data_IF_825462720640
#
_entry.id   IF_825462720640
#
_cell.length_a   1.000
_cell.length_b   1.000
_cell.length_c   1.000
_cell.angle_alpha   90.00
_cell.angle_beta   90.00
_cell.angle_gamma   90.00
#
_symmetry.space_group_name_H-M   'P 1'
#
loop_
_entity.id
_entity.type
_entity.pdbx_description
1 polymer ?
#
# COMPACT_ATOMS: atom_id res chain seq x y z
N UNK A 1 -10.94 -36.90 -16.01
CA UNK A 1 -11.41 -36.39 -15.67
C UNK A 1 -11.54 -36.17 -14.24
N UNK A 2 -11.42 -35.34 -13.78
CA UNK A 2 -11.29 -35.02 -12.38
C UNK A 2 -12.50 -33.64 -12.54
N UNK A 3 -13.55 -34.20 -11.88
CA UNK A 3 -14.98 -33.23 -11.91
C UNK A 3 -14.86 -32.13 -10.95
N UNK A 4 -13.52 -31.45 -10.44
CA UNK A 4 -13.51 -30.72 -9.91
C UNK A 4 -14.62 -29.47 -9.81
N UNK A 5 -15.73 -29.56 -9.39
CA UNK A 5 -17.34 -28.25 -9.44
C UNK A 5 -16.39 -27.49 -8.49
N UNK A 6 -16.23 -26.53 -9.77
CA UNK A 6 -16.09 -24.69 -9.15
C UNK A 6 -16.97 -24.82 -8.33
N UNK A 7 -16.72 -24.36 -7.10
CA UNK A 7 -17.63 -23.88 -5.28
C UNK A 7 -17.96 -22.89 -5.95
N UNK A 8 -18.57 -21.90 -6.16
CA UNK A 8 -19.16 -20.67 -6.43
C UNK A 8 -18.26 -20.02 -4.87
N UNK A 9 -17.88 -19.02 -5.05
CA UNK A 9 -17.50 -18.44 -3.92
C UNK A 9 -18.49 -17.42 -3.62
N UNK A 10 -19.75 -17.52 -3.41
CA UNK A 10 -20.50 -17.05 -2.67
C UNK A 10 -20.36 -15.59 -2.02
N UNK A 11 -19.06 -15.45 -1.77
CA UNK A 11 -18.42 -14.25 -1.23
C UNK A 11 -18.41 -12.79 -1.88
N UNK A 12 -17.65 -13.71 -3.21
CA UNK A 12 -17.36 -12.48 -4.22
C UNK A 12 -18.53 -12.67 -5.04
N UNK A 13 -19.58 -13.09 -5.24
CA UNK A 13 -20.78 -12.97 -5.41
C UNK A 13 -21.58 -12.02 -5.15
N UNK A 14 -21.74 -12.09 -3.53
CA UNK A 14 -22.39 -10.60 -2.98
C UNK A 14 -21.48 -9.55 -3.05
N UNK A 15 -20.32 -9.26 -3.36
CA UNK A 15 -19.63 -8.56 -3.52
C UNK A 15 -19.71 -7.54 -5.06
N UNK A 16 -19.73 -8.87 -5.80
CA UNK A 16 -20.05 -8.19 -7.03
C UNK A 16 -21.23 -7.30 -7.47
N UNK A 17 -22.00 -8.10 -6.47
CA UNK A 17 -23.72 -7.56 -6.58
C UNK A 17 -23.89 -6.21 -5.62
N UNK A 18 -23.37 -6.29 -4.92
CA UNK A 18 -23.25 -5.28 -4.11
C UNK A 18 -22.63 -4.03 -4.92
N UNK A 19 -21.56 -4.16 -5.61
CA UNK A 19 -21.04 -2.95 -6.44
C UNK A 19 -21.87 -2.75 -7.71
N UNK A 20 -22.29 -3.88 -8.19
CA UNK A 20 -23.22 -3.44 -9.34
C UNK A 20 -24.46 -2.54 -9.35
N UNK A 21 -24.98 -3.24 -7.98
CA UNK A 21 -26.28 -1.97 -7.08
C UNK A 21 -26.17 -0.95 -6.88
N UNK A 22 -24.50 -0.71 -6.38
CA UNK A 22 -24.16 0.60 -5.67
C UNK A 22 -23.87 1.53 -7.44
N UNK A 23 -23.14 0.60 -8.64
CA UNK A 23 -22.53 1.31 -9.40
C UNK A 23 -23.81 2.08 -10.57
N UNK A 24 -24.98 1.26 -10.77
CA UNK A 24 -26.31 1.47 -11.51
C UNK A 24 -27.24 2.77 -10.82
N UNK A 25 -27.08 3.07 -9.43
CA UNK A 25 -27.87 3.74 -8.53
C UNK A 25 -26.56 4.68 -7.44
N UNK A 26 -26.04 5.46 -8.19
CA UNK A 26 -25.39 6.45 -7.59
C UNK A 26 -26.00 6.82 -6.27
N UNK A 27 -27.48 7.32 -5.98
CA UNK A 27 -28.27 7.73 -4.43
C UNK A 27 -28.82 6.68 -3.75
N UNK A 28 -28.68 5.40 -4.25
CA UNK A 28 -29.08 4.17 -3.44
C UNK A 28 -28.34 4.12 -1.98
N UNK A 29 -29.10 3.94 -0.94
CA UNK A 29 -28.88 3.32 0.50
C UNK A 29 -28.95 1.75 0.95
N UNK A 30 -27.54 1.25 1.72
CA UNK A 30 -27.29 0.05 1.77
C UNK A 30 -28.39 -0.18 2.72
N UNK A 31 -29.31 -0.89 4.03
CA UNK A 31 -29.76 -0.59 5.55
C UNK A 31 -29.75 -2.36 5.80
N UNK A 32 -29.46 -3.24 4.91
CA UNK A 32 -29.37 -4.75 6.17
C UNK A 32 -27.74 -5.29 5.71
N UNK A 33 -26.82 -4.85 6.01
CA UNK A 33 -25.21 -5.28 5.85
C UNK A 33 -24.90 -5.89 6.72
N UNK A 34 -25.10 -5.72 8.29
CA UNK A 34 -24.52 -6.31 8.99
C UNK A 34 -24.59 -7.69 9.40
N UNK A 35 -25.81 -8.52 8.89
CA UNK A 35 -26.36 -9.60 9.02
C UNK A 35 -25.08 -10.74 8.03
N UNK A 36 -25.25 -9.85 7.00
CA UNK A 36 -23.61 -10.53 5.71
C UNK A 36 -22.24 -10.86 7.14
N UNK A 37 -22.16 -9.75 7.35
CA UNK A 37 -21.05 -9.68 8.67
C UNK A 37 -20.46 -10.80 9.07
N UNK A 38 -21.08 -11.30 9.66
CA UNK A 38 -20.98 -12.71 10.60
C UNK A 38 -21.20 -14.28 9.66
N UNK A 39 -21.84 -13.87 8.45
CA UNK A 39 -22.14 -15.08 7.86
C UNK A 39 -20.62 -16.21 8.05
N UNK A 40 -20.47 -17.53 7.86
CA UNK A 40 -19.73 -17.95 8.29
C UNK A 40 -18.75 -18.67 7.20
N UNK A 41 -19.32 -18.18 6.01
CA UNK A 41 -18.14 -17.85 4.45
C UNK A 41 -17.84 -16.84 4.77
N UNK A 42 -18.09 -15.74 5.24
CA UNK A 42 -17.69 -14.54 5.17
C UNK A 42 -16.63 -14.56 6.07
N UNK A 43 -16.93 -14.94 7.50
CA UNK A 43 -15.93 -15.08 8.49
C UNK A 43 -14.70 -16.13 7.92
N UNK A 44 -14.48 -17.40 7.54
CA UNK A 44 -14.07 -18.10 6.82
C UNK A 44 -12.61 -17.22 5.69
N UNK A 45 -13.66 -16.39 5.10
CA UNK A 45 -12.74 -15.58 4.09
C UNK A 45 -11.88 -14.54 4.53
N UNK A 46 -12.29 -14.21 5.45
CA UNK A 46 -11.94 -13.04 6.19
C UNK A 46 -10.58 -14.01 7.09
N UNK A 47 -10.60 -14.80 8.03
CA UNK A 47 -9.75 -15.42 8.19
C UNK A 47 -8.50 -16.21 7.54
N UNK A 48 -8.88 -16.45 6.17
CA UNK A 48 -7.92 -16.74 5.07
C UNK A 48 -7.20 -15.25 4.90
N UNK A 49 -7.81 -14.67 4.79
CA UNK A 49 -7.47 -13.14 4.07
C UNK A 49 -6.29 -12.67 5.53
N UNK A 50 -6.46 -12.64 6.64
CA UNK A 50 -5.55 -12.48 7.99
C UNK A 50 -4.53 -13.04 7.75
N UNK A 51 -4.44 -14.69 7.60
CA UNK A 51 -3.52 -15.41 7.86
C UNK A 51 -2.37 -15.05 6.98
N UNK A 52 -2.73 -15.01 5.57
CA UNK A 52 -1.64 -15.02 4.42
C UNK A 52 -0.41 -13.44 5.13
N UNK A 53 -1.21 -12.42 5.63
CA UNK A 53 -0.32 -11.69 5.65
C UNK A 53 0.54 -11.66 7.13
N UNK A 54 0.43 -12.99 7.62
CA UNK A 54 1.47 -13.54 8.98
C UNK A 54 2.17 -12.64 9.71
N UNK A 55 0.63 -11.80 10.31
CA UNK A 55 1.05 -10.00 10.85
C UNK A 55 0.95 -10.71 12.37
N UNK A 56 1.87 -10.19 13.20
CA UNK A 56 2.29 -10.33 14.47
C UNK A 56 1.09 -10.14 15.28
N UNK A 57 0.77 -10.59 16.48
CA UNK A 57 0.07 -11.19 17.27
C UNK A 57 -0.15 -9.27 18.39
N UNK A 58 -1.52 -9.35 18.82
CA UNK A 58 -1.99 -8.60 19.15
C UNK A 58 -1.57 -8.01 21.09
N UNK A 59 -2.55 -7.40 21.79
CA UNK A 59 -2.34 -6.96 23.21
C UNK A 59 -2.58 -8.66 24.02
N UNK A 60 -3.34 -9.40 23.46
CA UNK A 60 -3.74 -10.99 23.74
C UNK A 60 -2.84 -11.97 23.54
N UNK A 61 -1.45 -12.20 22.88
CA UNK A 61 -0.42 -12.67 22.35
C UNK A 61 -1.03 -13.74 21.79
N UNK A 62 -2.15 -13.95 20.87
CA UNK A 62 -2.36 -14.85 20.22
C UNK A 62 -2.01 -14.94 19.13
N UNK A 63 -1.32 -16.36 19.05
CA UNK A 63 -0.76 -16.50 17.47
C UNK A 63 -2.08 -17.11 16.44
N UNK A 64 -1.55 -17.30 14.56
CA UNK A 64 -2.27 -18.23 14.62
C UNK A 64 -2.04 -19.42 14.24
N UNK A 65 -1.10 -19.96 14.57
CA UNK A 65 -0.54 -21.56 15.05
C UNK A 65 -1.53 -21.94 16.04
N UNK A 66 -1.37 -21.42 17.21
CA UNK A 66 -2.27 -21.54 18.58
C UNK A 66 -4.22 -21.40 17.91
N UNK A 67 -4.09 -20.42 17.58
CA UNK A 67 -5.67 -20.75 17.07
C UNK A 67 -6.35 -21.92 16.14
N UNK A 68 -5.00 -22.55 14.93
CA UNK A 68 -5.61 -23.74 14.25
C UNK A 68 -5.16 -24.93 15.09
N UNK A 69 -3.79 -25.15 15.94
CA UNK A 69 -4.50 -25.81 16.96
C UNK A 69 -5.29 -26.26 17.96
N UNK A 70 -6.04 -25.13 18.07
CA UNK A 70 -7.32 -25.05 19.19
C UNK A 70 -8.46 -25.02 18.50
N UNK A 71 -8.71 -25.13 16.95
CA UNK A 71 -9.92 -25.34 15.73
C UNK A 71 -10.41 -23.96 15.32
N UNK A 72 -9.59 -23.99 13.92
CA UNK A 72 -10.33 -22.10 13.31
C UNK A 72 -11.68 -22.21 13.15
N UNK A 73 -12.31 -23.17 13.33
CA UNK A 73 -14.08 -23.23 13.02
C UNK A 73 -15.05 -23.08 14.55
N UNK A 74 -13.72 -23.29 15.27
CA UNK A 74 -14.32 -23.28 16.58
C UNK A 74 -14.46 -21.61 17.02
N UNK A 75 -13.11 -21.15 17.22
CA UNK A 75 -12.55 -19.90 16.79
C UNK A 75 -13.69 -19.06 16.09
N UNK A 76 -13.74 -19.04 14.68
CA UNK A 76 -15.07 -18.19 13.94
C UNK A 76 -16.53 -18.37 14.25
N UNK A 77 -16.42 -19.35 15.30
CA UNK A 77 -18.53 -19.16 15.65
C UNK A 77 -18.00 -19.08 16.92
N UNK A 78 -16.92 -18.85 17.84
CA UNK A 78 -17.64 -17.43 19.05
C UNK A 78 -17.47 -16.34 18.67
N UNK A 79 -16.58 -15.97 17.52
CA UNK A 79 -16.46 -14.88 16.55
C UNK A 79 -18.08 -14.95 15.79
N UNK A 80 -18.57 -15.80 15.59
CA UNK A 80 -20.51 -15.28 15.20
C UNK A 80 -21.15 -15.40 15.99
N UNK A 81 -21.31 -15.78 17.07
CA UNK A 81 -21.89 -15.71 18.00
C UNK A 81 -21.73 -14.58 19.24
N UNK A 82 -20.77 -13.85 19.10
CA UNK A 82 -20.51 -12.45 19.94
C UNK A 82 -21.29 -11.25 18.90
N UNK A 83 -21.26 -11.99 17.84
CA UNK A 83 -21.91 -10.48 16.59
C UNK A 83 -23.26 -10.58 16.44
N UNK A 84 -23.75 -12.04 16.66
CA UNK A 84 -24.95 -12.51 16.55
C UNK A 84 -25.38 -11.99 17.42
N UNK A 85 -25.22 -11.76 19.08
CA UNK A 85 -25.21 -11.57 20.07
C UNK A 85 -25.54 -10.28 20.22
N UNK A 86 -24.23 -9.21 19.46
CA UNK A 86 -23.87 -7.87 19.75
C UNK A 86 -23.15 -7.65 21.27
N UNK A 87 -22.32 -8.83 21.46
CA UNK A 87 -21.67 -8.74 22.62
C UNK A 87 -20.25 -8.07 22.40
N UNK A 88 -19.64 -8.44 20.83
CA UNK A 88 -18.40 -8.10 20.49
C UNK A 88 -18.05 -7.10 20.66
N UNK A 89 -16.57 -6.83 21.45
CA UNK A 89 -16.29 -5.64 21.65
C UNK A 89 -14.79 -5.55 21.25
N UNK A 90 -13.49 -4.89 20.68
CA UNK A 90 -12.75 -5.20 20.08
C UNK A 90 -11.50 -4.48 21.37
N UNK A 91 -10.42 -5.58 21.56
CA UNK A 91 -8.99 -4.95 22.33
C UNK A 91 -8.39 -3.85 21.73
N UNK A 92 -8.09 -3.16 22.76
CA UNK A 92 -7.11 -1.69 22.28
C UNK A 92 -5.69 -2.53 21.18
N UNK A 93 -5.22 -1.99 20.35
CA UNK A 93 -4.34 -2.23 19.60
C UNK A 93 -3.23 -1.88 20.30
N UNK A 94 -2.25 -3.19 20.00
CA UNK A 94 -0.56 -3.12 20.61
C UNK A 94 0.12 -1.98 19.46
N UNK A 95 0.55 -1.23 20.15
CA UNK A 95 1.16 -0.10 19.71
C UNK A 95 2.55 -0.63 19.14
N UNK A 96 2.99 -0.54 18.18
CA UNK A 96 4.79 -1.08 17.35
C UNK A 96 4.98 0.22 16.63
N UNK A 97 6.45 -0.04 16.16
CA UNK A 97 7.22 1.25 15.45
C UNK A 97 8.14 0.76 14.45
N UNK A 98 7.63 1.15 13.12
CA UNK A 98 8.89 0.86 11.71
C UNK A 98 9.19 2.17 11.74
N UNK A 99 10.67 1.95 11.83
CA UNK A 99 11.70 3.13 11.62
C UNK A 99 11.92 3.51 10.24
N UNK A 100 11.42 4.88 10.60
CA UNK A 100 12.02 5.66 8.75
C UNK A 100 13.51 5.96 8.65
N UNK A 101 13.57 6.09 7.29
CA UNK A 101 15.13 6.25 6.92
C UNK A 101 15.26 7.73 6.98
N UNK A 102 14.87 9.08 8.01
CA UNK A 102 14.95 9.88 8.61
C UNK A 102 14.96 9.76 10.20
N UNK A 103 14.94 8.76 10.51
CA UNK A 103 15.54 8.77 12.28
C UNK A 103 13.80 8.71 12.93
N UNK A 104 12.71 9.20 12.14
CA UNK A 104 11.77 8.80 13.22
C UNK A 104 10.98 8.01 13.14
N UNK A 105 10.06 7.41 13.71
CA UNK A 105 9.10 6.22 14.52
C UNK A 105 8.17 6.45 13.32
N UNK A 106 7.45 5.69 12.43
CA UNK A 106 6.33 5.31 11.81
C UNK A 106 5.19 4.81 12.90
N UNK A 107 4.68 5.32 13.64
CA UNK A 107 3.55 4.35 14.75
C UNK A 107 2.73 3.52 13.57
N UNK A 108 2.59 2.33 14.49
CA UNK A 108 1.84 1.28 14.01
C UNK A 108 0.65 0.84 14.86
N UNK A 109 -0.96 0.21 15.19
CA UNK A 109 -1.55 -0.10 15.74
C UNK A 109 -2.16 -1.00 15.15
N UNK A 110 -1.38 -2.75 15.99
CA UNK A 110 -1.99 -3.65 15.76
C UNK A 110 -2.84 -4.40 16.54
N UNK A 111 -4.36 -4.42 15.70
CA UNK A 111 -5.26 -5.39 16.34
C UNK A 111 -4.71 -6.61 16.55
N UNK A 112 -5.65 -7.35 17.18
CA UNK A 112 -6.15 -8.77 17.46
C UNK A 112 -5.96 -9.32 16.38
N UNK A 113 -5.99 -11.05 16.33
CA UNK A 113 -6.47 -11.43 15.57
C UNK A 113 -7.53 -11.61 15.09
N UNK A 114 -8.81 -11.63 16.16
CA UNK A 114 -10.25 -11.73 16.14
C UNK A 114 -10.67 -10.42 15.24
N UNK A 115 -9.99 -8.67 16.36
CA UNK A 115 -10.26 -7.95 15.70
C UNK A 115 -10.33 -7.39 14.36
N UNK A 116 -9.18 -8.43 13.66
CA UNK A 116 -8.49 -8.08 12.36
C UNK A 116 -9.55 -8.93 11.29
N UNK A 117 -9.67 -9.86 12.03
CA UNK A 117 -10.88 -10.73 10.99
C UNK A 117 -12.27 -10.00 10.84
N UNK A 118 -12.96 -9.76 12.35
CA UNK A 118 -14.11 -8.79 12.11
C UNK A 118 -13.96 -7.42 11.20
N UNK A 119 -12.65 -6.75 11.35
CA UNK A 119 -12.75 -5.39 10.60
C UNK A 119 -12.44 -5.96 8.63
N UNK A 120 -11.84 -7.16 8.56
CA UNK A 120 -11.55 -7.87 7.37
C UNK A 120 -13.25 -8.35 6.76
N UNK A 121 -13.84 -9.18 7.55
CA UNK A 121 -15.43 -9.37 7.65
C UNK A 121 -16.27 -8.11 7.07
N UNK A 122 -16.13 -7.13 8.07
CA UNK A 122 -16.42 -5.33 7.65
C UNK A 122 -15.83 -4.68 6.18
N UNK A 123 -14.79 -5.18 5.96
CA UNK A 123 -14.59 -5.10 4.61
C UNK A 123 -14.79 -5.33 3.20
N UNK A 124 -14.69 -6.69 3.77
CA UNK A 124 -15.79 -7.38 2.79
C UNK A 124 -17.03 -7.01 2.17
N UNK A 125 -17.87 -6.36 3.03
CA UNK A 125 -19.29 -6.08 2.92
C UNK A 125 -19.36 -5.13 2.29
N UNK A 126 -18.74 -3.70 2.67
CA UNK A 126 -18.90 -2.21 2.79
C UNK A 126 -18.08 -1.50 1.57
N UNK A 127 -16.31 -2.65 1.19
CA UNK A 127 -15.41 -1.97 0.16
C UNK A 127 -16.59 -2.38 -1.00
N UNK A 128 -17.08 -2.73 -1.80
CA UNK A 128 -17.47 -3.08 -3.18
C UNK A 128 -18.59 -1.46 -3.65
N UNK A 129 -19.23 -1.65 -2.24
CA UNK A 129 -19.93 -0.09 -2.13
C UNK A 129 -19.46 1.22 -2.53
N UNK A 130 -18.29 1.24 -1.86
CA UNK A 130 -17.55 2.52 -1.82
C UNK A 130 -16.69 2.81 -3.06
N UNK A 131 -15.94 1.48 -3.45
CA UNK A 131 -15.19 1.36 -4.41
C UNK A 131 -15.77 1.78 -5.72
N UNK A 132 -17.31 1.14 -5.75
CA UNK A 132 -18.22 1.83 -7.07
C UNK A 132 -18.05 3.05 -7.34
N UNK A 133 -17.99 4.19 -6.22
CA UNK A 133 -18.37 5.78 -6.20
C UNK A 133 -16.33 6.43 -5.75
N UNK A 134 -15.85 5.74 -5.91
CA UNK A 134 -14.15 6.08 -6.37
C UNK A 134 -13.54 6.83 -7.77
N UNK A 135 -13.12 7.97 -7.28
CA UNK A 135 -12.67 8.50 -8.93
C UNK A 135 -11.59 7.72 -9.24
N UNK A 136 -11.61 7.80 -10.24
CA UNK A 136 -10.23 6.75 -11.46
C UNK A 136 -8.97 7.98 -10.94
N UNK A 137 -8.65 8.54 -10.17
CA UNK A 137 -7.64 9.90 -9.91
C UNK A 137 -6.66 8.53 -9.12
N UNK A 138 -7.53 7.57 -8.33
CA UNK A 138 -6.93 7.65 -6.98
C UNK A 138 -6.65 6.18 -7.23
N UNK A 139 -5.81 5.82 -6.17
CA UNK A 139 -4.77 4.29 -6.82
C UNK A 139 -4.48 3.34 -5.10
N UNK A 140 -4.38 3.97 -4.25
CA UNK A 140 -4.26 3.72 -3.05
C UNK A 140 -5.02 2.81 -2.38
N UNK A 141 -4.73 1.74 -2.09
CA UNK A 141 -5.28 0.82 -1.25
C UNK A 141 -6.60 0.30 -1.70
N UNK A 142 -7.20 0.22 -2.82
CA UNK A 142 -7.93 -0.34 -3.63
C UNK A 142 -7.70 -1.34 -4.24
N UNK A 143 -8.43 -2.49 -4.76
CA UNK A 143 -8.73 -3.96 -5.30
C UNK A 143 -8.12 -3.43 -6.64
N UNK A 144 -7.38 -4.06 -7.27
CA UNK A 144 -7.16 -4.01 -8.51
C UNK A 144 -6.46 -2.57 -8.78
N UNK A 145 -6.50 -1.66 -8.35
CA UNK A 145 -5.67 -0.69 -8.42
C UNK A 145 -3.83 -1.14 -8.28
N UNK A 146 -2.57 0.01 -9.07
CA UNK A 146 -1.71 -0.35 -8.11
C UNK A 146 -0.67 1.25 -8.30
N UNK A 147 0.23 1.37 -7.53
CA UNK A 147 1.41 2.23 -7.72
C UNK A 147 2.29 2.75 -9.13
N UNK A 148 2.05 1.39 -9.84
CA UNK A 148 2.55 1.56 -11.07
C UNK A 148 1.90 1.62 -12.40
N UNK A 149 0.34 1.94 -11.58
CA UNK A 149 -0.77 2.36 -12.72
C UNK A 149 -0.89 3.94 -12.51
N UNK A 150 -0.47 4.10 -11.14
CA UNK A 150 -0.38 5.57 -11.02
C UNK A 150 1.12 6.48 -11.55
N UNK A 151 2.12 5.74 -11.22
CA UNK A 151 3.65 5.92 -12.10
C UNK A 151 3.18 6.02 -13.43
N UNK A 152 2.42 5.28 -14.54
CA UNK A 152 2.25 4.95 -15.65
C UNK A 152 1.36 6.36 -15.66
N UNK A 153 0.32 6.71 -15.19
CA UNK A 153 -0.55 8.08 -15.56
C UNK A 153 0.38 9.09 -15.57
N UNK A 154 1.30 9.40 -14.48
CA UNK A 154 2.29 10.32 -14.23
C UNK A 154 3.17 10.92 -15.73
N UNK A 155 3.39 9.63 -16.08
CA UNK A 155 4.11 9.48 -17.46
C UNK A 155 3.54 9.63 -18.89
N UNK A 156 2.11 9.34 -18.80
CA UNK A 156 1.45 9.47 -20.00
C UNK A 156 1.02 11.14 -19.90
N UNK A 157 0.92 11.70 -19.08
CA UNK A 157 -0.03 12.74 -18.45
C UNK A 157 1.32 14.02 -18.95
N UNK A 158 3.08 13.42 -18.85
CA UNK A 158 3.88 14.08 -19.12
C UNK A 158 3.89 13.96 -20.60
N UNK A 159 3.41 13.14 -21.48
CA UNK A 159 4.06 13.12 -22.84
C UNK A 159 2.53 14.05 -23.54
N UNK A 160 1.09 14.25 -22.68
CA UNK A 160 0.44 14.93 -23.33
C UNK A 160 0.62 16.54 -22.76
N UNK A 161 1.88 16.75 -22.23
CA UNK A 161 2.63 18.05 -22.17
C UNK A 161 2.13 18.76 -20.70
N UNK A 162 1.42 17.85 -19.61
CA UNK A 162 1.51 18.36 -18.51
C UNK A 162 2.72 18.44 -17.82
N UNK A 163 3.11 19.32 -17.95
CA UNK A 163 4.76 19.54 -17.86
C UNK A 163 4.87 20.69 -15.74
N UNK A 164 3.80 21.47 -15.26
CA UNK A 164 3.48 21.56 -13.82
C UNK A 164 3.48 20.48 -12.82
N UNK A 165 4.08 20.32 -12.19
CA UNK A 165 3.90 19.49 -10.93
C UNK A 165 3.64 20.08 -9.65
N UNK A 166 2.74 19.82 -9.08
CA UNK A 166 2.45 20.44 -7.95
C UNK A 166 2.54 18.93 -6.93
N UNK A 167 3.76 18.73 -6.33
CA UNK A 167 3.70 17.39 -5.37
C UNK A 167 3.59 17.84 -3.57
N UNK A 168 2.57 16.86 -3.36
CA UNK A 168 2.14 17.31 -1.86
C UNK A 168 1.58 16.48 -1.10
N UNK A 169 1.30 16.22 -0.23
CA UNK A 169 1.05 14.72 1.05
C UNK A 169 -0.04 15.42 1.76
N UNK A 170 -0.76 14.05 2.57
CA UNK A 170 -1.67 14.98 4.02
C UNK A 170 -0.88 14.53 5.21
N UNK A 171 -0.96 16.19 5.78
CA UNK A 171 0.02 15.76 7.27
C UNK A 171 -0.76 14.59 7.82
N UNK A 172 -0.63 13.87 8.72
CA UNK A 172 -1.21 13.02 9.07
C UNK A 172 -2.19 12.50 8.48
N UNK A 173 -2.54 11.93 7.61
CA UNK A 173 -3.58 11.98 7.10
C UNK A 173 -4.63 10.70 7.74
N UNK A 174 -3.87 9.89 8.51
CA UNK A 174 -4.61 8.67 9.15
C UNK A 174 -5.00 9.12 10.55
N UNK A 175 -4.16 9.77 11.38
CA UNK A 175 -4.52 10.64 12.71
C UNK A 175 -5.21 11.78 12.91
N UNK A 176 -5.73 12.49 11.64
CA UNK A 176 -6.37 13.65 11.77
C UNK A 176 -8.23 13.90 11.09
N UNK A 177 -8.48 12.10 10.63
CA UNK A 177 -10.06 12.53 10.22
C UNK A 177 -10.67 12.34 11.09
N UNK A 178 -11.70 13.54 11.20
CA UNK A 178 -12.50 13.43 12.48
C UNK A 178 -13.51 12.03 12.36
N UNK A 179 -13.81 11.56 13.30
CA UNK A 179 -14.69 10.82 13.07
C UNK A 179 -16.32 10.50 12.99
N UNK A 180 -16.67 11.97 13.52
CA UNK A 180 -18.47 12.25 12.80
C UNK A 180 -18.25 12.49 11.22
N UNK A 181 -17.41 13.07 10.46
CA UNK A 181 -17.61 13.82 8.92
C UNK A 181 -17.26 12.57 8.36
N UNK A 182 -16.80 11.67 9.06
CA UNK A 182 -16.42 10.21 8.56
C UNK A 182 -17.57 9.11 8.72
N UNK A 183 -18.39 9.57 9.69
CA UNK A 183 -19.30 8.50 9.67
C UNK A 183 -20.70 8.58 8.67
N UNK A 184 -20.69 10.86 8.28
CA UNK A 184 -21.83 10.80 8.02
C UNK A 184 -20.84 10.91 6.19
N UNK A 185 -19.82 10.49 5.88
CA UNK A 185 -19.24 9.77 4.57
C UNK A 185 -19.97 8.23 4.38
N UNK A 186 -19.77 7.54 5.23
CA UNK A 186 -20.54 6.33 5.64
C UNK A 186 -21.78 6.08 5.25
N UNK A 187 -22.25 7.42 5.91
CA UNK A 187 -23.54 7.10 5.81
C UNK A 187 -24.41 7.69 4.75
N UNK A 188 -23.82 8.69 3.40
CA UNK A 188 -23.87 8.50 2.15
C UNK A 188 -24.27 7.14 1.64
N UNK A 189 -24.42 5.86 1.96
CA UNK A 189 -24.37 5.06 1.05
C UNK A 189 -24.88 3.95 2.30
N UNK A 190 -24.64 3.76 3.55
CA UNK A 190 -24.94 2.40 4.41
C UNK A 190 -25.46 2.99 5.42
N UNK A 191 -26.53 2.86 5.57
CA UNK A 191 -27.62 2.97 6.33
C UNK A 191 -28.27 1.68 7.20
N UNK A 192 -27.30 1.10 7.98
CA UNK A 192 -27.59 0.07 8.97
C UNK A 192 -27.03 0.16 10.16
N UNK A 193 -27.41 0.75 11.38
CA UNK A 193 -26.82 0.94 12.57
C UNK A 193 -25.80 0.37 13.11
N UNK A 194 -26.03 -1.20 12.99
CA UNK A 194 -24.83 -1.47 13.49
C UNK A 194 -23.70 -1.71 12.86
N UNK A 195 -23.65 -1.75 11.29
CA UNK A 195 -22.71 -1.32 10.70
C UNK A 195 -21.85 0.38 11.43
N UNK A 196 -22.79 1.49 11.70
CA UNK A 196 -22.51 2.36 12.70
C UNK A 196 -21.36 2.25 14.02
N UNK A 197 -22.40 0.69 14.59
CA UNK A 197 -21.87 0.68 15.89
C UNK A 197 -20.18 -0.26 15.63
N UNK A 198 -20.34 -0.62 14.64
CA UNK A 198 -19.22 -1.82 14.55
C UNK A 198 -18.06 -0.80 14.04
N UNK A 199 -18.01 0.17 12.80
CA UNK A 199 -17.34 1.51 13.15
C UNK A 199 -16.79 1.89 14.15
N UNK A 200 -17.87 2.63 15.07
CA UNK A 200 -17.50 3.58 16.01
C UNK A 200 -16.58 2.65 17.00
N UNK A 201 -16.77 1.19 17.30
CA UNK A 201 -16.12 0.37 17.90
C UNK A 201 -14.86 -0.04 17.90
N UNK A 202 -14.00 -0.15 16.65
CA UNK A 202 -12.89 0.09 15.88
C UNK A 202 -12.11 1.47 16.10
N UNK A 203 -12.85 2.60 15.60
CA UNK A 203 -12.06 4.03 16.00
C UNK A 203 -12.09 4.13 16.91
N UNK A 204 -12.71 3.37 18.48
CA UNK A 204 -12.87 4.00 19.75
C UNK A 204 -12.19 3.06 20.62
N UNK A 205 -11.26 1.80 20.19
CA UNK A 205 -11.06 0.81 20.85
C UNK A 205 -9.70 0.93 21.21
N UNK A 206 -9.26 1.86 20.95
CA UNK A 206 -7.96 2.71 21.57
C UNK A 206 -6.37 2.08 21.39
N UNK A 207 -5.40 2.76 21.80
CA UNK A 207 -4.02 1.87 21.78
C UNK A 207 -3.71 1.83 23.07
N UNK A 208 -2.40 0.29 23.06
CA UNK A 208 -1.56 0.24 24.48
C UNK A 208 -0.49 0.42 24.09
N UNK A 209 0.32 0.31 24.71
CA UNK A 209 1.70 0.61 24.65
C UNK A 209 2.41 0.68 25.88
N UNK A 210 2.91 -0.51 26.15
CA UNK A 210 3.55 -0.98 27.39
C UNK A 210 2.49 -1.32 28.45
N UNK A 211 2.45 -0.61 29.89
CA UNK A 211 1.27 -0.41 30.69
C UNK A 211 0.02 0.88 30.47
N UNK A 212 0.71 1.99 29.26
CA UNK A 212 -0.30 2.90 29.16
C UNK A 212 -1.27 2.45 28.23
N UNK A 213 -2.26 2.85 28.21
CA UNK A 213 -4.29 3.19 27.49
C UNK A 213 -4.44 4.13 27.00
N UNK A 214 -4.82 4.43 25.95
CA UNK A 214 -5.51 5.90 25.67
C UNK A 214 -6.31 5.68 24.34
N UNK A 215 -7.07 6.61 24.18
CA UNK A 215 -8.25 6.53 23.01
C UNK A 215 -8.13 7.85 22.14
N UNK A 216 -7.85 7.78 20.90
CA UNK A 216 -7.84 9.13 19.88
C UNK A 216 -9.46 9.62 20.05
N UNK A 217 -9.77 10.55 19.60
CA UNK A 217 -10.85 11.36 19.72
C UNK A 217 -11.15 11.82 17.92
N UNK A 218 -9.86 11.13 17.24
CA UNK A 218 -10.08 11.77 16.02
C UNK A 218 -9.26 10.94 15.26
N UNK A 219 -8.84 10.48 13.67
CA UNK A 219 -8.08 9.69 13.09
C UNK A 219 -8.71 7.80 12.81
N UNK A 220 -8.07 7.00 12.58
CA UNK A 220 -8.44 5.94 12.30
C UNK A 220 -7.02 5.03 12.48
N UNK A 221 -7.00 4.32 13.15
CA UNK A 221 -5.80 3.42 13.98
C UNK A 221 -5.04 2.93 12.31
N UNK A 222 -3.81 3.27 12.38
CA UNK A 222 -2.60 2.83 11.67
C UNK A 222 -2.31 1.65 11.42
N UNK A 223 -2.64 0.55 10.93
CA UNK A 223 -2.37 -0.79 10.82
C UNK A 223 -3.71 -1.72 11.12
N UNK A 224 -5.18 -0.81 11.59
CA UNK A 224 -6.64 -1.48 11.18
C UNK A 224 -6.65 -2.16 9.54
N UNK A 225 -7.30 -3.07 9.73
CA UNK A 225 -7.49 -4.22 8.20
C UNK A 225 -8.75 -3.29 7.54
N UNK A 226 -9.31 -1.97 8.34
CA UNK A 226 -10.44 -1.29 7.65
C UNK A 226 -10.18 0.24 7.37
N UNK A 227 -9.04 0.56 8.19
CA UNK A 227 -8.73 2.17 7.95
C UNK A 227 -8.01 3.11 7.10
N UNK A 228 -7.03 1.53 6.06
CA UNK A 228 -7.07 2.34 4.47
C UNK A 228 -8.61 2.70 3.67
N UNK A 229 -9.61 1.50 3.77
CA UNK A 229 -10.83 1.83 3.57
C UNK A 229 -11.33 3.36 3.72
N UNK A 230 -11.80 2.99 4.96
CA UNK A 230 -12.27 4.66 6.03
C UNK A 230 -11.38 5.68 5.67
N UNK A 231 -10.00 5.95 5.50
CA UNK A 231 -9.34 6.94 4.82
C UNK A 231 -9.61 7.02 3.57
N UNK A 232 -9.86 5.89 2.60
CA UNK A 232 -10.42 6.40 1.20
C UNK A 232 -11.74 7.04 0.92
N UNK A 233 -12.63 6.29 2.02
CA UNK A 233 -14.01 7.17 2.05
C UNK A 233 -14.29 8.48 2.24
N UNK A 234 -13.19 8.96 2.72
CA UNK A 234 -12.83 10.41 3.49
C UNK A 234 -12.29 11.22 2.52
N UNK A 235 -11.12 10.52 1.96
CA UNK A 235 -10.04 11.27 0.91
C UNK A 235 -10.98 11.36 -0.71
N UNK A 236 -12.25 10.84 -1.16
CA UNK A 236 -12.71 10.55 -2.15
C UNK A 236 -13.66 12.38 -2.18
N UNK A 237 -14.07 12.30 -1.34
CA UNK A 237 -14.70 14.41 -1.34
C UNK A 237 -13.50 14.88 -1.90
N UNK A 238 -11.99 14.73 -1.80
CA UNK A 238 -10.98 15.26 -2.44
C UNK A 238 -10.80 15.27 -4.20
N UNK A 239 -11.06 13.81 -4.09
CA UNK A 239 -11.25 13.26 -5.41
C UNK A 239 -12.16 14.15 -6.58
N UNK A 240 -13.89 13.82 -5.56
CA UNK A 240 -14.95 14.07 -6.37
C UNK A 240 -15.00 15.81 -6.21
N UNK A 241 -14.61 16.49 -5.31
CA UNK A 241 -14.33 17.91 -5.56
C UNK A 241 -13.17 18.51 -6.66
N UNK A 242 -12.61 17.78 -7.11
CA UNK A 242 -11.24 18.13 -8.06
C UNK A 242 -12.24 17.89 -9.59
N UNK A 243 -12.63 17.13 -9.46
CA UNK A 243 -13.38 16.17 -10.68
C UNK A 243 -13.45 16.99 -12.00
N UNK A 244 -14.30 18.17 -11.43
CA UNK A 244 -15.10 19.77 -12.10
C UNK A 244 -13.62 20.52 -13.00
N UNK A 245 -12.46 20.04 -12.21
CA UNK A 245 -11.61 20.52 -12.31
C UNK A 245 -10.56 19.97 -13.18
N UNK A 246 -10.92 18.94 -13.85
CA UNK A 246 -9.62 17.96 -14.73
C UNK A 246 -9.44 18.14 -16.07
N UNK A 247 -10.37 18.96 -16.76
CA UNK A 247 -10.06 19.57 -18.17
C UNK A 247 -8.73 20.83 -17.79
N UNK A 248 -7.98 21.29 -16.72
CA UNK A 248 -6.85 22.03 -16.81
C UNK A 248 -6.18 21.57 -15.90
N UNK A 249 -5.88 20.21 -15.12
CA UNK A 249 -5.04 20.14 -14.40
C UNK A 249 -5.65 18.38 -13.27
N UNK A 250 -4.82 17.29 -13.40
CA UNK A 250 -4.54 16.47 -13.50
C UNK A 250 -4.53 15.64 -12.37
N UNK A 251 -5.75 15.08 -10.93
CA UNK A 251 -4.99 14.78 -9.77
C UNK A 251 -4.63 13.15 -10.35
N UNK A 252 -3.69 12.67 -9.07
CA UNK A 252 -3.39 11.81 -9.70
C UNK A 252 -2.95 11.28 -7.83
N UNK A 253 -3.80 10.21 -6.79
CA UNK A 253 -3.87 10.41 -5.87
C UNK A 253 -3.45 8.88 -5.39
N UNK A 254 -2.27 8.84 -4.50
CA UNK A 254 -1.98 7.14 -3.68
C UNK A 254 -2.15 7.74 -2.42
N UNK A 255 -3.07 6.72 -1.83
CA UNK A 255 -3.66 6.98 -0.51
C UNK A 255 -3.38 8.57 0.34
N UNK A 256 -2.36 9.42 0.81
CA UNK A 256 -1.81 10.42 1.39
C UNK A 256 -1.47 11.57 0.28
N UNK A 257 -0.39 10.56 -0.23
CA UNK A 257 0.62 11.29 -1.34
C UNK A 257 -0.13 11.61 -2.41
N UNK A 258 -0.42 13.08 -2.93
CA UNK A 258 -0.96 13.59 -4.51
C UNK A 258 0.00 13.99 -5.15
N UNK A 259 -0.02 14.07 -6.33
CA UNK A 259 0.56 14.76 -7.21
C UNK A 259 -0.70 14.97 -8.45
N UNK A 260 -0.62 16.70 -8.92
CA UNK A 260 -1.43 17.30 -9.78
C UNK A 260 -0.48 17.77 -10.63
N UNK A 261 -1.17 17.45 -11.90
CA UNK A 261 -0.38 17.79 -12.83
C UNK A 261 -1.31 19.10 -13.96
N UNK A 262 -0.82 19.54 -14.31
CA UNK A 262 -1.42 21.15 -15.34
C UNK A 262 -0.08 21.38 -15.93
N UNK A 263 -0.89 22.32 -17.67
CA UNK A 263 -0.31 22.58 -18.74
C UNK A 263 0.13 23.51 -18.47
N UNK A 264 -1.01 24.70 -17.40
CA UNK A 264 -0.17 25.74 -16.74
C UNK A 264 -0.99 26.59 -15.41
N UNK A 265 -0.77 27.20 -15.21
CA UNK A 265 -1.65 27.73 -13.68
C UNK A 265 -1.43 27.06 -12.86
N UNK A 266 -0.34 26.52 -11.91
CA UNK A 266 -0.01 25.69 -11.03
C UNK A 266 -0.18 25.79 -9.61
N UNK A 267 -0.53 27.59 -9.84
CA UNK A 267 -0.36 28.36 -8.68
C UNK A 267 -2.29 28.12 -8.24
N UNK A 268 -3.10 28.88 -9.26
CA UNK A 268 -4.01 28.65 -8.46
C UNK A 268 -4.82 26.84 -8.04
N UNK A 269 -4.31 26.11 -9.49
CA UNK A 269 -4.42 24.59 -9.06
C UNK A 269 -4.17 24.11 -7.58
N UNK A 270 -2.83 24.68 -6.93
CA UNK A 270 -2.50 24.56 -6.00
C UNK A 270 -2.69 25.07 -4.60
N UNK A 271 -3.90 26.28 -5.10
CA UNK A 271 -4.67 26.80 -4.23
C UNK A 271 -6.34 26.11 -3.96
N UNK A 272 -6.58 25.54 -5.00
CA UNK A 272 -7.74 24.93 -5.26
C UNK A 272 -7.80 23.94 -4.03
N UNK A 273 -6.59 23.08 -4.68
CA UNK A 273 -5.83 21.94 -3.84
C UNK A 273 -6.29 22.42 -2.02
N UNK A 274 -5.49 23.00 -1.43
CA UNK A 274 -5.65 23.30 -0.14
C UNK A 274 -6.97 24.01 0.09
N UNK A 275 -7.63 24.46 -0.56
CA UNK A 275 -9.22 25.11 -0.02
C UNK A 275 -9.82 23.46 0.07
N UNK A 276 -10.01 22.87 -0.63
CA UNK A 276 -11.07 21.31 -1.04
C UNK A 276 -9.81 20.48 0.41
N UNK A 277 -8.78 20.00 0.85
CA UNK A 277 -7.95 19.93 2.13
C UNK A 277 -8.82 20.54 3.06
N UNK A 278 -8.45 21.60 3.43
CA UNK A 278 -8.95 22.57 4.60
C UNK A 278 -10.34 21.83 4.92
N UNK A 279 -11.66 22.66 3.76
CA UNK A 279 -12.90 21.60 3.89
C UNK A 279 -13.40 20.65 4.37
N UNK A 280 -12.32 20.03 4.23
CA UNK A 280 -12.26 18.45 5.07
C UNK A 280 -11.51 18.31 6.35
N UNK A 281 -10.93 19.50 6.92
CA UNK A 281 -10.48 19.88 8.44
C UNK A 281 -8.53 19.23 8.13
N UNK A 282 -8.76 19.13 7.12
CA UNK A 282 -7.24 17.90 6.82
C UNK A 282 -6.02 19.41 6.58
N UNK A 283 -4.75 18.86 6.71
CA UNK A 283 -3.74 20.11 6.34
C UNK A 283 -2.57 19.74 5.38
N UNK A 284 -2.16 20.46 4.08
CA UNK A 284 -1.25 19.64 3.18
C UNK A 284 0.53 20.09 4.16
N UNK A 285 0.81 18.82 3.73
CA UNK A 285 2.24 18.89 4.26
C UNK A 285 3.37 19.99 3.44
N UNK A 286 3.74 21.04 4.67
CA UNK A 286 4.51 22.37 3.59
C UNK A 286 5.53 21.97 3.51
N UNK A 287 6.51 21.10 4.11
CA UNK A 287 8.01 20.48 4.20
C UNK A 287 8.00 19.54 3.13
N UNK A 288 7.13 19.04 2.14
CA UNK A 288 6.57 18.21 0.91
C UNK A 288 5.93 18.79 -0.29
N UNK A 289 5.65 19.67 0.16
CA UNK A 289 4.75 20.34 -0.83
C UNK A 289 5.55 21.84 -1.79
N UNK A 290 5.52 21.14 -3.28
CA UNK A 290 6.54 21.98 -3.88
C UNK A 290 5.64 22.15 -5.68
N UNK A 291 5.78 23.33 -6.23
CA UNK A 291 6.03 23.46 -7.63
C UNK A 291 6.73 23.34 -8.31
N UNK A 292 6.66 22.35 -9.42
CA UNK A 292 8.29 21.61 -9.99
C UNK A 292 7.74 22.21 -11.50
N UNK A 293 9.07 22.23 -12.40
CA UNK A 293 8.55 21.88 -14.00
C UNK A 293 9.36 20.72 -14.67
N UNK A 294 8.69 19.68 -15.07
CA UNK A 294 9.48 19.08 -15.17
C UNK A 294 10.14 18.89 -16.63
N UNK A 295 9.96 19.84 -17.29
CA UNK A 295 10.88 20.22 -18.43
C UNK A 295 12.48 20.92 -17.96
N UNK A 296 12.33 21.07 -16.99
CA UNK A 296 13.42 21.80 -16.39
C UNK A 296 14.59 21.06 -14.91
N UNK A 297 13.27 20.26 -14.63
CA UNK A 297 14.31 19.60 -13.16
C UNK A 297 13.13 18.36 -13.25
N UNK A 298 14.09 17.47 -12.50
CA UNK A 298 13.63 15.47 -12.16
C UNK A 298 12.53 15.89 -11.05
N UNK A 299 11.57 15.14 -10.47
CA UNK A 299 11.02 15.19 -9.65
C UNK A 299 10.65 13.64 -9.48
N UNK A 300 10.55 12.92 -7.95
CA UNK A 300 10.54 11.99 -7.74
C UNK A 300 8.72 11.55 -7.04
N UNK A 301 8.35 10.17 -7.48
CA UNK A 301 7.15 10.30 -7.22
C UNK A 301 6.67 8.52 -7.18
N UNK A 302 6.41 7.86 -5.55
CA UNK A 302 5.78 6.30 -5.55
C UNK A 302 7.56 5.47 -6.12
N UNK A 303 8.51 6.25 -5.67
CA UNK A 303 9.88 5.59 -5.86
C UNK A 303 10.70 5.60 -7.20
N UNK A 304 9.66 6.57 -8.05
CA UNK A 304 10.28 6.46 -9.49
C UNK A 304 10.60 8.34 -9.93
N UNK A 305 11.93 8.29 -9.99
CA UNK A 305 12.51 10.21 -10.62
C UNK A 305 11.88 9.67 -12.26
N UNK A 306 11.23 10.85 -12.53
CA UNK A 306 10.81 10.98 -13.73
C UNK A 306 11.91 12.11 -13.87
N UNK A 307 12.15 12.34 -15.53
CA UNK A 307 12.89 13.02 -16.06
C UNK A 307 12.53 13.58 -17.76
N UNK A 308 12.92 14.89 -18.04
CA UNK A 308 13.51 14.98 -19.59
C UNK A 308 14.76 14.93 -20.31
N UNK A 309 15.04 14.11 -20.58
CA UNK A 309 16.13 14.24 -21.45
C UNK A 309 16.43 13.89 -22.86
N UNK A 310 17.55 14.01 -23.65
CA UNK A 310 17.56 14.14 -25.34
C UNK A 310 16.94 12.42 -25.29
N UNK A 311 15.93 11.89 -26.34
CA UNK A 311 16.05 10.69 -26.76
C UNK A 311 17.43 10.59 -27.51
N UNK A 312 17.71 8.95 -27.08
CA UNK A 312 18.93 8.22 -27.24
C UNK A 312 19.40 8.67 -28.76
N UNK A 313 20.49 8.85 -29.71
CA UNK A 313 20.07 8.56 -31.11
C UNK A 313 20.05 10.39 -31.21
N UNK A 314 18.73 10.76 -30.66
CA UNK A 314 18.77 12.10 -31.47
C UNK A 314 18.97 13.64 -31.01
N UNK A 315 19.07 14.40 -31.37
CA UNK A 315 19.78 16.13 -31.35
C UNK A 315 18.72 16.63 -30.54
N UNK A 316 17.77 16.62 -31.16
CA UNK A 316 16.90 18.08 -30.71
C UNK A 316 15.11 17.32 -30.12
N UNK A 317 14.96 15.92 -30.28
CA UNK A 317 13.95 15.54 -29.45
C UNK A 317 14.71 14.87 -28.15
N UNK A 318 13.38 15.64 -27.12
CA UNK A 318 13.81 15.38 -25.90
C UNK A 318 12.39 14.53 -25.64
N UNK A 319 12.90 13.19 -24.38
CA UNK A 319 11.75 12.59 -24.08
C UNK A 319 11.67 12.19 -22.36
N UNK A 320 10.44 11.37 -21.80
CA UNK A 320 10.23 11.85 -20.81
C UNK A 320 11.00 9.91 -20.83
N UNK A 321 12.00 10.26 -19.81
CA UNK A 321 12.48 9.17 -18.97
C UNK A 321 12.08 8.78 -17.64
N UNK A 322 12.03 7.85 -17.00
CA UNK A 322 11.06 7.72 -15.33
C UNK A 322 11.69 5.65 -15.19
N UNK A 323 12.82 6.04 -14.08
CA UNK A 323 14.15 4.91 -13.50
C UNK A 323 13.46 5.21 -11.99
N UNK A 324 14.01 3.73 -11.55
CA UNK A 324 14.11 4.05 -9.93
C UNK A 324 14.97 5.25 -8.92
N UNK A 325 14.43 5.67 -8.39
CA UNK A 325 15.05 6.77 -7.50
C UNK A 325 16.39 6.25 -6.83
N UNK A 326 17.11 7.72 -6.29
CA UNK A 326 17.94 7.38 -5.83
C UNK A 326 17.98 6.57 -4.47
N UNK A 327 16.68 7.19 -4.07
CA UNK A 327 15.67 6.84 -2.70
C UNK A 327 15.40 5.29 -2.81
N UNK A 328 14.89 5.15 -3.29
CA UNK A 328 14.62 3.28 -3.61
C UNK A 328 15.72 2.68 -4.00
N UNK A 329 17.33 2.96 -4.55
CA UNK A 329 18.36 2.05 -4.95
C UNK A 329 19.11 2.21 -3.55
N UNK A 330 19.08 3.25 -3.20
CA UNK A 330 19.56 2.97 -1.78
C UNK A 330 19.00 2.01 -0.78
N UNK A 331 17.50 2.04 -0.97
CA UNK A 331 17.12 1.33 0.61
C UNK A 331 17.34 -0.40 0.23
N UNK A 332 17.15 -0.76 -1.35
CA UNK A 332 17.46 -1.53 -1.82
C UNK A 332 19.14 -2.46 -1.74
N UNK A 333 19.77 -1.67 -1.43
CA UNK A 333 21.21 -1.69 -1.20
C UNK A 333 21.46 -1.75 0.16
N UNK A 334 20.89 -0.76 0.94
CA UNK A 334 20.99 -1.21 2.53
C UNK A 334 20.27 -2.70 2.65
N UNK A 335 19.30 -3.22 2.67
CA UNK A 335 18.54 -4.28 2.73
C UNK A 335 19.72 -5.18 2.19
N UNK A 336 20.27 -5.12 1.35
CA UNK A 336 20.98 -6.33 0.66
C UNK A 336 22.26 -6.19 1.36
N UNK A 337 23.04 -5.15 1.84
CA UNK A 337 24.09 -5.18 3.00
C UNK A 337 23.65 -5.99 4.47
N UNK A 338 22.38 -5.22 4.81
CA UNK A 338 21.84 -5.87 6.38
C UNK A 338 22.07 -7.65 6.19
N UNK A 339 21.43 -8.03 4.96
CA UNK A 339 21.42 -9.37 4.54
C UNK A 339 22.70 -9.97 4.49
N UNK A 340 23.50 -9.39 3.62
CA UNK A 340 25.30 -9.91 3.26
C UNK A 340 25.88 -9.59 4.26
N UNK A 341 25.71 -9.60 5.61
CA UNK A 341 27.07 -9.24 6.77
C UNK A 341 27.85 -10.38 6.92
N UNK A 342 29.48 -10.28 6.87
CA UNK A 342 30.09 -11.78 7.10
C UNK A 342 29.94 -11.82 8.17
N UNK A 343 29.53 -11.32 9.18
CA UNK A 343 29.58 -11.31 10.65
C UNK A 343 28.72 -12.54 10.99
N UNK A 344 27.51 -12.40 10.37
CA UNK A 344 26.48 -13.59 10.67
C UNK A 344 26.83 -15.06 10.27
N UNK A 345 26.98 -15.72 11.42
CA UNK A 345 27.26 -17.42 11.16
C UNK A 345 26.28 -18.15 10.04
N UNK A 346 25.81 -17.66 9.20
CA UNK A 346 25.00 -17.91 7.86
C UNK A 346 25.62 -18.63 6.69
N UNK A 347 25.27 -19.56 5.84
CA UNK A 347 25.62 -20.02 4.88
C UNK A 347 25.37 -19.50 3.36
N UNK A 348 25.91 -19.19 2.19
CA UNK A 348 26.06 -18.39 1.36
C UNK A 348 24.71 -18.85 0.69
N UNK A 349 24.27 -20.25 0.41
CA UNK A 349 22.98 -20.27 -0.16
C UNK A 349 21.77 -19.92 0.80
N UNK A 350 21.79 -19.76 2.12
CA UNK A 350 21.06 -19.32 3.21
C UNK A 350 20.76 -17.59 2.60
N UNK A 351 21.85 -17.03 2.57
CA UNK A 351 22.00 -15.68 2.14
C UNK A 351 21.64 -15.59 0.90
N UNK A 352 21.57 -16.34 -0.31
CA UNK A 352 20.87 -16.10 -1.77
C UNK A 352 19.22 -16.52 -1.62
N UNK A 353 18.91 -17.59 -0.44
CA UNK A 353 17.54 -17.59 -0.51
C UNK A 353 16.78 -16.62 0.15
N UNK A 354 17.53 -15.40 1.43
CA UNK A 354 17.01 -14.19 1.88
C UNK A 354 16.86 -13.24 0.81
N UNK A 355 18.32 -12.91 0.22
CA UNK A 355 18.13 -12.35 -1.32
C UNK A 355 17.06 -12.37 -2.18
N UNK A 356 16.48 -13.58 -2.60
CA UNK A 356 15.94 -13.83 -3.99
C UNK A 356 14.79 -13.14 -3.43
N UNK A 357 13.88 -13.17 -2.46
CA UNK A 357 12.33 -12.16 -2.60
C UNK A 357 12.56 -11.13 -2.55
N UNK A 358 14.01 -10.03 -1.92
CA UNK A 358 13.83 -8.74 -2.01
C UNK A 358 14.08 -8.30 -3.49
N UNK A 359 15.07 -9.00 -3.81
CA UNK A 359 15.82 -8.78 -5.18
C UNK A 359 14.72 -8.95 -6.40
N UNK A 360 13.83 -10.24 -6.27
CA UNK A 360 12.51 -10.31 -7.62
C UNK A 360 11.58 -8.94 -6.90
N UNK A 361 11.38 -8.75 -5.65
CA UNK A 361 10.31 -8.44 -5.41
C UNK A 361 10.45 -6.34 -6.12
N UNK A 362 12.07 -5.94 -5.62
CA UNK A 362 12.40 -4.79 -6.41
C UNK A 362 12.75 -4.63 -7.85
N UNK A 363 12.66 -5.82 -8.58
CA UNK A 363 13.04 -6.08 -9.80
C UNK A 363 11.17 -5.71 -10.49
N UNK A 364 10.27 -6.84 -9.99
CA UNK A 364 8.98 -6.64 -10.09
C UNK A 364 7.84 -5.47 -9.70
N UNK A 365 8.52 -4.53 -8.91
CA UNK A 365 8.34 -3.34 -8.72
C UNK A 365 8.71 -2.58 -10.07
N UNK A 366 9.87 -2.07 -10.33
CA UNK A 366 10.26 -1.44 -11.15
C UNK A 366 10.95 -1.76 -12.36
N UNK A 367 9.96 -3.27 -12.74
CA UNK A 367 10.75 -3.23 -14.25
C UNK A 367 9.94 -2.53 -15.42
N UNK A 368 8.51 -2.08 -15.14
CA UNK A 368 7.68 -1.37 -15.49
C UNK A 368 8.34 0.37 -16.19
N UNK A 369 9.56 0.52 -15.88
CA UNK A 369 10.57 1.80 -16.38
C UNK A 369 11.79 1.80 -17.05
N UNK A 370 11.98 2.74 -17.38
CA UNK A 370 13.83 2.70 -17.95
C UNK A 370 14.78 2.24 -16.65
N UNK A 371 14.66 1.10 -16.39
CA UNK A 371 15.14 0.76 -15.45
C UNK A 371 16.54 -0.37 -15.07
N UNK A 372 16.96 -0.55 -16.91
CA UNK A 372 18.14 -1.71 -17.45
C UNK A 372 19.48 -1.27 -16.72
N UNK A 373 19.66 0.36 -16.80
CA UNK A 373 21.21 0.85 -16.45
C UNK A 373 21.03 0.64 -14.71
N UNK A 374 19.82 0.81 -13.50
CA UNK A 374 20.26 0.94 -12.59
C UNK A 374 19.19 -0.55 -11.70
N UNK A 375 19.08 -1.74 -12.77
CA UNK A 375 18.88 -3.16 -12.95
C UNK A 375 20.38 -3.91 -12.63
N UNK A 376 20.96 -3.33 -13.58
CA UNK A 376 22.69 -3.60 -13.37
C UNK A 376 23.41 -3.14 -12.70
N UNK A 377 23.56 -2.16 -12.16
CA UNK A 377 24.16 -1.75 -10.68
C UNK A 377 23.95 -2.74 -9.50
N UNK A 378 22.13 -3.08 -9.25
CA UNK A 378 21.80 -3.90 -8.42
C UNK A 378 22.46 -5.14 -8.70
N UNK A 379 22.34 -5.69 -9.74
CA UNK A 379 23.37 -7.04 -9.55
C UNK A 379 24.48 -7.05 -9.61
N UNK A 380 24.98 -6.23 -10.09
CA UNK A 380 26.87 -6.01 -9.74
C UNK A 380 26.89 -5.71 -8.01
N UNK A 381 26.25 -4.71 -7.74
CA UNK A 381 26.51 -4.38 -6.19
C UNK A 381 26.42 -5.90 -5.03
N UNK A 382 25.30 -6.92 -6.02
CA UNK A 382 24.71 -7.77 -4.88
C UNK A 382 25.93 -8.93 -5.25
N UNK A 383 26.21 -9.13 -6.46
CA UNK A 383 27.54 -9.96 -6.84
C UNK A 383 28.76 -9.98 -6.17
N UNK A 384 28.92 -8.52 -6.19
CA UNK A 384 30.37 -7.94 -5.34
C UNK A 384 30.51 -8.41 -4.37
N UNK A 385 28.88 -7.94 -3.15
CA UNK A 385 28.38 -8.20 -1.63
C UNK A 385 28.90 -9.61 -1.77
N UNK A 386 28.05 -10.84 -2.15
CA UNK A 386 28.37 -12.10 -1.69
C UNK A 386 29.81 -12.36 -2.10
N UNK A 387 30.47 -12.18 -2.99
CA UNK A 387 31.79 -12.76 -3.19
C UNK A 387 33.18 -12.26 -2.10
N UNK A 388 32.65 -10.69 -1.71
CA UNK A 388 33.44 -9.58 -0.44
C UNK A 388 33.08 -11.13 0.72
N UNK A 389 31.69 -11.53 1.11
CA UNK A 389 31.35 -12.09 2.18
C UNK A 389 32.28 -13.23 2.31
N UNK A 390 32.07 -14.06 0.94
CA UNK A 390 32.76 -15.55 0.74
C UNK A 390 34.60 -14.96 1.07
N UNK A 391 35.00 -14.42 0.98
CA UNK A 391 36.29 -14.05 0.98
C UNK A 391 36.35 -13.80 2.14
N UNK A 392 35.98 -12.77 2.62
CA UNK A 392 36.26 -12.07 4.20
C UNK A 392 35.87 -13.44 5.62
N UNK A 393 35.10 -14.59 4.68
CA UNK A 393 34.64 -15.87 5.79
C UNK A 393 36.64 -16.81 6.03
N UNK A 394 36.99 -16.25 4.65
CA UNK A 394 38.29 -17.09 4.38
C UNK A 394 39.34 -16.21 4.72
N UNK A 395 39.24 -15.64 5.76
CA UNK A 395 40.32 -14.27 6.05
C UNK A 395 41.32 -13.85 5.05
N UNK A 396 40.63 -13.47 3.36
CA UNK A 396 40.68 -13.03 2.54
C UNK A 396 40.72 -11.58 2.44
N UNK A 397 41.87 -10.79 1.44
CA UNK A 397 41.09 -9.39 1.17
C UNK A 397 40.24 -9.10 -0.21
N UNK A 398 39.93 -8.09 -0.73
CA UNK A 398 39.11 -7.73 -1.92
C UNK A 398 38.10 -8.59 -2.26
N UNK A 399 37.75 -8.90 -3.68
CA UNK A 399 36.71 -9.43 -3.83
C UNK A 399 36.70 -10.54 -4.55
N UNK A 400 37.51 -11.68 -4.69
CA UNK A 400 37.56 -12.83 -5.66
C UNK A 400 36.99 -12.74 -6.95
N UNK A 401 37.05 -12.44 -7.49
CA UNK A 401 36.54 -12.36 -9.05
C UNK A 401 36.75 -13.47 -9.89
N UNK A 402 38.18 -14.05 -9.26
CA UNK A 402 39.15 -15.45 -10.05
C UNK A 402 38.35 -16.14 -9.48
N UNK A 403 38.22 -16.81 -8.34
CA UNK A 403 37.98 -17.69 -7.63
C UNK A 403 35.87 -17.54 -7.55
N UNK A 404 35.70 -16.64 -7.20
CA UNK A 404 34.11 -16.66 -7.93
C UNK A 404 33.32 -16.11 -8.95
N UNK A 405 33.46 -16.78 -10.05
CA UNK A 405 33.03 -16.07 -11.48
C UNK A 405 31.51 -15.94 -11.51
N UNK A 406 31.37 -15.23 -12.07
CA UNK A 406 29.62 -14.57 -12.59
C UNK A 406 28.74 -16.15 -12.41
N UNK A 407 29.62 -17.00 -13.09
CA UNK A 407 29.08 -18.19 -13.48
C UNK A 407 28.64 -18.63 -12.24
N UNK A 408 29.54 -19.14 -11.19
CA UNK A 408 29.62 -20.11 -9.77
C UNK A 408 28.29 -19.47 -8.62
N UNK A 409 28.35 -17.75 -9.38
CA UNK A 409 27.48 -17.16 -8.07
C UNK A 409 25.98 -17.15 -8.69
N UNK A 410 25.23 -17.65 -10.00
CA UNK A 410 24.18 -17.68 -10.71
C UNK A 410 23.53 -18.81 -11.02
N UNK A 411 24.72 -19.58 -11.78
CA UNK A 411 24.34 -21.08 -11.75
C UNK A 411 24.77 -22.09 -10.71
N UNK A 412 25.86 -22.13 -9.96
CA UNK A 412 25.79 -22.79 -8.60
C UNK A 412 25.47 -22.46 -8.05
N UNK A 413 25.36 -21.22 -7.08
CA UNK A 413 24.26 -20.67 -6.04
C UNK A 413 22.58 -20.06 -6.04
N UNK A 414 22.27 -19.86 -7.32
CA UNK A 414 21.43 -20.29 -7.84
C UNK A 414 20.78 -18.17 -7.40
N UNK A 415 21.93 -17.71 -7.47
CA UNK A 415 21.51 -16.16 -7.08
C UNK A 415 20.83 -15.64 -8.14
N UNK A 416 19.98 -14.99 -7.72
CA UNK A 416 18.49 -14.09 -8.71
C UNK A 416 18.81 -13.44 -9.25
N UNK A 417 18.44 -13.33 -11.30
CA UNK A 417 19.31 -13.28 -12.08
C UNK A 417 18.20 -12.36 -13.27
N UNK A 418 16.77 -12.37 -12.55
CA UNK A 418 15.91 -11.91 -13.93
C UNK A 418 15.94 -10.40 -13.84
N UNK A 419 16.61 -9.55 -14.35
CA UNK A 419 16.88 -8.31 -14.05
C UNK A 419 16.29 -7.61 -15.46
N UNK A 420 14.60 -8.33 -16.21
CA UNK A 420 14.52 -7.50 -16.99
C UNK A 420 13.63 -7.03 -17.14
N UNK A 421 13.43 -5.79 -17.75
CA UNK A 421 12.57 -4.61 -17.94
C UNK A 421 11.07 -4.91 -18.58
N UNK A 422 10.24 -4.51 -18.45
CA UNK A 422 9.04 -5.25 -18.99
C UNK A 422 8.03 -3.84 -18.96
N UNK A 423 8.24 -3.49 -20.65
CA UNK A 423 7.17 -2.48 -20.73
C UNK A 423 5.80 -3.33 -21.12
N UNK A 424 4.91 -2.23 -19.90
CA UNK A 424 3.54 -2.14 -20.20
C UNK A 424 2.98 -1.43 -21.73
N UNK A 425 3.03 -2.72 -22.16
CA UNK A 425 2.12 -2.10 -23.66
C UNK A 425 1.33 -1.16 -23.43
N UNK A 426 1.92 0.42 -23.86
CA UNK A 426 1.18 1.67 -23.84
C UNK A 426 -0.27 1.36 -24.31
N UNK A 427 -1.43 1.59 -23.33
CA UNK A 427 -2.70 1.56 -23.52
C UNK A 427 -3.02 3.53 -24.22
#
# INVERSE_FOLDING_TARGET
>A
MDNSLTTTDTVQELQRKLYQKAKSNTNFRFYALYDKIYRMDVLKKSWKRVKVNKGASGVDGQTFEGIEQAGVDKFLEGIQQELKAKTYRPQPAKRAYIPKPDGTKRPLSIPTIKDRVVQTALKLIIEPIFEADFEKCSYGFRPNRSSQQAVLEVRKLLNFGYKEIIETDIEDCFGSIPHRELLDMVAKRVVDGNIFWLIKLFLKSGVMEGNDRWTDDKGTPQGGVISPLLANIYLNNIDKGWKPLNNSARLIRYADDLVIMTKYRSGEMAAKLKDLVTQLQLRLKQSKTRILNAESEPFDFLGFTFIKALKRGSKDKRTTYFYPSHKAENAVRRKIRQIVDYRRPVKVEQLVKELTPVLRGWVNYFRIANSSRKFGKIRFYTAQRIRKFMRRRREKSGYGYKQYPDIYLYQKMGLYNDYRVSWAKAF
#
